data_IF_665697051023
#
_entry.id   IF_665697051023
#
_cell.length_a   1.000
_cell.length_b   1.000
_cell.length_c   1.000
_cell.angle_alpha   90.00
_cell.angle_beta   90.00
_cell.angle_gamma   90.00
#
_symmetry.space_group_name_H-M   'P 1'
#
loop_
_entity.id
_entity.type
_entity.pdbx_description
1 polymer ?
#
# COMPACT_ATOMS: atom_id res chain seq x y z
N UNK A 1 -1.19 9.94 -9.11
CA UNK A 1 -1.79 9.41 -7.72
C UNK A 1 -0.62 8.71 -7.71
N UNK A 2 -0.59 8.68 -6.12
CA UNK A 2 0.49 7.78 -5.37
C UNK A 2 -0.44 6.88 -4.56
N UNK A 3 0.08 5.71 -4.82
CA UNK A 3 -0.74 4.46 -3.87
C UNK A 3 0.30 4.63 -2.52
N UNK A 4 -0.53 4.62 -1.05
CA UNK A 4 0.68 4.34 -0.23
C UNK A 4 0.12 2.78 0.87
N UNK A 5 1.14 2.00 0.76
CA UNK A 5 1.13 0.85 1.43
C UNK A 5 0.84 1.02 2.76
N UNK A 6 0.39 0.21 3.40
CA UNK A 6 0.03 -0.35 5.23
C UNK A 6 1.26 0.18 6.12
N UNK A 7 2.21 -0.02 5.54
CA UNK A 7 3.20 -0.67 6.03
C UNK A 7 3.76 1.17 6.55
N UNK A 8 3.76 1.37 5.23
CA UNK A 8 4.37 3.19 5.66
C UNK A 8 3.29 3.81 7.06
N UNK A 9 2.15 3.67 6.39
CA UNK A 9 1.43 4.16 7.47
C UNK A 9 0.77 3.84 8.99
N UNK A 10 1.66 2.46 8.96
CA UNK A 10 1.41 2.19 10.69
C UNK A 10 2.78 2.37 11.24
N UNK A 11 3.97 2.82 10.54
CA UNK A 11 5.17 3.28 10.60
C UNK A 11 5.17 4.69 11.59
N UNK A 12 4.36 5.68 10.43
CA UNK A 12 4.08 6.96 10.75
C UNK A 12 2.87 6.95 12.24
N UNK A 13 2.14 5.64 11.90
CA UNK A 13 0.77 6.15 13.45
C UNK A 13 1.59 5.40 14.70
N UNK A 14 1.95 4.45 14.35
CA UNK A 14 3.02 3.64 15.81
C UNK A 14 4.61 4.53 15.93
N UNK A 15 4.53 5.49 15.78
CA UNK A 15 6.28 5.80 15.38
C UNK A 15 7.33 5.19 15.84
N UNK A 16 6.96 4.14 14.73
CA UNK A 16 8.05 3.01 14.83
C UNK A 16 9.56 3.48 14.55
N UNK A 17 10.31 2.67 15.79
CA UNK A 17 12.18 2.95 15.89
C UNK A 17 12.82 2.94 15.02
N UNK A 18 12.74 2.09 14.09
CA UNK A 18 13.65 1.79 12.83
C UNK A 18 13.31 2.37 11.34
N UNK A 19 11.35 3.05 10.88
CA UNK A 19 11.10 3.09 9.99
C UNK A 19 10.51 4.45 9.49
N UNK A 20 9.83 4.91 11.28
CA UNK A 20 8.66 6.26 11.11
C UNK A 20 9.95 7.47 10.67
N UNK A 21 10.78 7.06 10.63
CA UNK A 21 11.70 8.85 10.00
C UNK A 21 11.21 8.76 8.81
N UNK A 22 12.10 7.50 7.85
CA UNK A 22 12.11 6.94 6.19
C UNK A 22 10.55 7.00 5.90
N UNK A 23 9.27 6.84 6.72
CA UNK A 23 7.91 6.91 5.88
C UNK A 23 7.30 8.03 6.38
N UNK A 24 7.79 8.71 7.40
CA UNK A 24 7.52 10.49 7.34
C UNK A 24 8.23 10.90 6.72
N UNK A 25 9.62 11.31 5.95
CA UNK A 25 9.91 11.66 5.07
C UNK A 25 9.73 11.13 3.54
N UNK A 26 9.46 10.30 3.27
CA UNK A 26 8.74 10.03 2.13
C UNK A 26 7.50 9.88 1.69
N UNK A 27 6.49 10.45 3.10
CA UNK A 27 5.00 10.52 2.68
C UNK A 27 5.10 12.36 2.40
N UNK A 28 5.69 12.59 3.02
CA UNK A 28 5.82 14.46 2.96
C UNK A 28 6.36 14.80 1.60
N UNK A 29 7.22 14.16 0.98
CA UNK A 29 8.28 14.83 0.36
C UNK A 29 7.21 13.90 -0.93
N UNK A 30 6.16 12.90 -1.04
CA UNK A 30 5.68 12.22 -1.94
C UNK A 30 4.20 13.48 -2.26
N UNK A 31 4.12 13.63 -0.79
CA UNK A 31 2.88 14.64 -1.21
C UNK A 31 2.52 15.78 -1.53
N UNK A 32 3.66 16.56 -2.01
CA UNK A 32 3.96 17.49 -2.73
C UNK A 32 4.01 17.04 -4.16
N UNK A 33 4.12 16.41 -4.45
CA UNK A 33 3.94 15.92 -5.99
C UNK A 33 2.90 15.18 -6.52
N UNK A 34 2.53 14.34 -5.41
CA UNK A 34 0.74 12.88 -5.79
C UNK A 34 -0.02 13.29 -4.82
N UNK A 35 -1.40 13.39 -4.93
CA UNK A 35 -2.15 13.39 -3.80
C UNK A 35 -1.69 11.62 -3.54
N UNK A 36 -2.08 11.67 -2.10
CA UNK A 36 -1.72 10.39 -1.48
C UNK A 36 -3.46 9.62 -1.44
N UNK A 37 -2.69 8.22 -1.77
CA UNK A 37 -4.17 7.52 -1.95
C UNK A 37 -4.26 6.01 -1.36
N UNK A 38 -5.20 5.74 -0.55
CA UNK A 38 -5.41 4.32 -0.06
C UNK A 38 -6.47 3.55 -0.49
N UNK A 39 -6.71 2.57 -0.65
CA UNK A 39 -7.81 1.48 -1.06
C UNK A 39 -8.77 1.11 -0.42
N UNK A 40 -9.80 0.30 0.04
CA UNK A 40 -10.38 -0.64 1.08
C UNK A 40 -9.32 -1.64 1.64
N UNK A 41 -8.46 -2.59 1.11
CA UNK A 41 -7.69 -3.16 1.57
C UNK A 41 -6.71 -2.74 2.67
N UNK A 42 -5.82 -1.39 2.24
CA UNK A 42 -5.27 -0.31 3.10
C UNK A 42 -5.91 0.20 4.25
N UNK A 43 -7.15 0.76 4.16
CA UNK A 43 -7.77 1.40 5.17
C UNK A 43 -8.08 -0.15 5.69
N UNK A 44 -8.85 -0.86 5.85
CA UNK A 44 -8.96 -2.41 6.45
C UNK A 44 -7.88 -2.49 7.19
N UNK A 45 -6.68 -2.33 6.76
CA UNK A 45 -5.33 -3.46 7.44
C UNK A 45 -5.08 -2.02 8.58
N UNK A 46 -5.25 -0.54 8.15
CA UNK A 46 -4.58 0.38 9.24
C UNK A 46 -5.63 0.21 10.40
N UNK A 47 -7.22 0.08 9.86
CA UNK A 47 -8.38 0.18 10.69
C UNK A 47 -7.69 -0.97 12.19
N UNK A 48 -6.83 -1.73 11.95
CA UNK A 48 -6.37 -2.58 13.29
C UNK A 48 -5.59 -2.02 13.92
N UNK A 49 -5.18 0.01 13.46
CA UNK A 49 -4.65 0.44 14.93
C UNK A 49 -5.02 0.95 15.74
N UNK A 50 -6.30 0.94 15.20
CA UNK A 50 -7.39 2.18 16.13
C UNK A 50 -8.71 1.36 16.41
N UNK A 51 -9.02 1.79 18.05
CA UNK A 51 -10.30 1.36 18.52
C UNK A 51 -11.58 1.91 18.30
N UNK A 52 -11.53 3.51 17.46
CA UNK A 52 -12.79 3.79 17.44
C UNK A 52 -12.80 3.89 15.51
N UNK A 53 -13.99 4.24 14.67
CA UNK A 53 -13.92 4.32 13.46
C UNK A 53 -13.51 6.19 13.40
N UNK A 54 -14.22 6.63 14.46
CA UNK A 54 -13.66 8.33 14.25
C UNK A 54 -12.44 8.63 14.57
N UNK A 55 -11.27 7.72 15.13
CA UNK A 55 -10.22 8.16 15.46
C UNK A 55 -9.40 7.67 14.14
N UNK A 56 -9.85 6.62 13.84
CA UNK A 56 -9.57 6.33 12.03
C UNK A 56 -9.90 7.22 11.03
N UNK A 57 -10.97 7.85 10.96
CA UNK A 57 -11.11 8.85 10.18
C UNK A 57 -10.44 10.06 10.27
N UNK A 58 -10.26 10.56 11.78
CA UNK A 58 -9.15 11.79 11.71
C UNK A 58 -8.07 11.19 11.10
N UNK A 59 -7.30 10.22 11.34
CA UNK A 59 -5.77 9.93 10.99
C UNK A 59 -5.96 10.24 9.23
N UNK A 60 -6.88 9.61 9.07
CA UNK A 60 -6.77 9.47 7.48
C UNK A 60 -7.00 10.74 6.88
N UNK A 61 -8.07 11.68 6.98
CA UNK A 61 -8.33 13.19 7.30
C UNK A 61 -6.90 14.04 7.30
N UNK A 62 -6.48 13.69 8.95
CA UNK A 62 -5.38 14.44 9.34
C UNK A 62 -3.75 14.36 7.88
N UNK A 63 -4.02 12.80 7.46
CA UNK A 63 -2.53 12.40 6.44
C UNK A 63 -3.02 12.99 5.19
N UNK A 64 -4.00 13.46 5.11
CA UNK A 64 -4.36 13.84 3.24
C UNK A 64 -4.61 12.75 2.64
N UNK A 65 -5.21 11.98 3.29
CA UNK A 65 -4.94 10.53 2.62
C UNK A 65 -6.57 10.46 1.66
N UNK A 66 -6.61 10.09 0.03
CA UNK A 66 -7.62 10.08 -0.41
C UNK A 66 -7.89 8.50 -0.96
N UNK A 67 -9.17 8.43 -0.30
CA UNK A 67 -9.93 6.59 -0.54
C UNK A 67 -10.38 6.69 -1.93
N UNK A 68 -9.59 5.20 -2.17
CA UNK A 68 -9.98 5.14 -3.90
C UNK A 68 -10.78 3.50 -3.82
N UNK A 69 -11.76 3.29 -4.57
CA UNK A 69 -12.03 1.85 -4.62
C UNK A 69 -10.98 0.95 -5.78
N UNK A 70 -11.10 -0.51 -5.52
CA UNK A 70 -10.02 -0.70 -6.56
C UNK A 70 -11.24 -1.52 -7.29
N UNK A 71 -10.49 -1.13 -8.74
CA UNK A 71 -11.10 -1.23 -9.81
C UNK A 71 -11.42 -2.93 -9.96
N UNK A 72 -12.58 -3.48 -10.83
CA UNK A 72 -12.60 -5.14 -10.88
C UNK A 72 -11.15 -5.37 -11.62
N UNK A 73 -10.68 -4.83 -13.01
CA UNK A 73 -9.03 -5.26 -13.25
C UNK A 73 -8.43 -5.76 -12.27
N UNK A 74 -8.08 -4.73 -11.64
CA UNK A 74 -7.23 -5.03 -10.43
C UNK A 74 -7.18 -6.23 -9.65
N UNK A 75 -8.85 -6.64 -9.19
CA UNK A 75 -9.09 -7.85 -8.69
C UNK A 75 -9.05 -8.63 -9.53
N UNK A 76 -8.69 -8.87 -10.65
CA UNK A 76 -8.72 -9.93 -11.67
C UNK A 76 -7.12 -10.25 -11.72
N UNK A 77 -6.53 -8.91 -11.90
CA UNK A 77 -4.76 -9.42 -12.02
C UNK A 77 -4.76 -9.80 -11.04
N UNK A 78 -4.95 -9.54 -9.42
CA UNK A 78 -4.38 -9.88 -8.37
C UNK A 78 -5.00 -11.61 -7.84
N UNK A 79 -5.25 -11.99 -8.56
CA UNK A 79 -5.73 -13.03 -8.50
C UNK A 79 -4.97 -14.08 -9.07
N UNK A 80 -4.44 -13.63 -10.42
CA UNK A 80 -3.67 -13.81 -11.67
C UNK A 80 -2.06 -14.17 -10.78
N UNK A 81 -2.04 -12.99 -10.41
CA UNK A 81 -0.56 -12.33 -9.78
C UNK A 81 -0.32 -13.37 -8.97
N UNK A 82 -1.43 -13.39 -7.87
CA UNK A 82 -0.82 -14.25 -7.14
C UNK A 82 -0.82 -16.08 -7.05
N UNK A 83 -1.63 -16.85 -8.07
CA UNK A 83 -1.44 -18.14 -8.72
C UNK A 83 0.35 -17.92 -9.33
N UNK A 84 0.60 -17.06 -10.26
CA UNK A 84 1.78 -17.19 -10.78
C UNK A 84 2.86 -17.26 -9.99
N UNK A 85 2.99 -16.24 -9.16
CA UNK A 85 4.15 -15.92 -7.97
C UNK A 85 4.05 -17.41 -6.72
N UNK A 86 3.03 -17.77 -6.67
CA UNK A 86 2.82 -19.13 -5.48
C UNK A 86 3.57 -20.13 -6.79
N UNK A 87 3.25 -20.63 -7.94
CA UNK A 87 3.90 -21.22 -8.47
C UNK A 87 5.31 -21.04 -8.90
N UNK A 88 5.60 -20.07 -9.01
CA UNK A 88 6.95 -19.90 -8.86
C UNK A 88 8.02 -19.85 -8.12
N UNK A 89 7.58 -20.50 -6.69
CA UNK A 89 8.13 -20.73 -5.80
C UNK A 89 8.50 -19.79 -4.45
N UNK A 90 7.47 -18.41 -4.78
CA UNK A 90 7.56 -16.97 -4.12
C UNK A 90 6.55 -17.69 -2.83
N UNK A 91 7.02 -16.85 -1.73
CA UNK A 91 7.00 -17.27 -0.09
C UNK A 91 5.49 -17.46 0.10
N UNK A 92 5.58 -18.71 1.21
CA UNK A 92 4.25 -19.15 1.46
C UNK A 92 3.37 -17.81 2.68
N UNK A 93 4.33 -16.81 2.88
CA UNK A 93 3.58 -15.83 3.69
C UNK A 93 3.24 -14.84 2.77
N UNK A 94 3.51 -14.80 1.26
CA UNK A 94 2.53 -13.49 0.33
C UNK A 94 1.07 -14.09 0.79
N UNK A 95 0.53 -12.90 1.53
CA UNK A 95 -1.32 -13.12 1.58
C UNK A 95 -1.71 -12.50 0.28
N UNK A 96 -3.01 -12.97 -0.26
CA UNK A 96 -3.77 -12.19 -1.09
C UNK A 96 -4.12 -10.92 -1.16
N UNK A 97 -4.59 -10.22 0.22
CA UNK A 97 -4.36 -8.98 0.66
C UNK A 97 -2.99 -7.57 -0.17
N UNK A 98 -1.91 -8.20 0.01
CA UNK A 98 -0.95 -7.66 -0.40
C UNK A 98 -0.76 -7.75 -2.87
N UNK A 99 -1.47 -8.50 -2.58
CA UNK A 99 -1.65 -8.40 -4.56
C UNK A 99 -2.77 -7.40 -4.51
N UNK A 100 -3.75 -7.11 -3.98
CA UNK A 100 -4.53 -6.70 -4.39
C UNK A 100 -4.29 -4.78 -4.12
N UNK A 101 -3.21 -4.59 -3.41
CA UNK A 101 -2.63 -3.18 -3.30
C UNK A 101 -1.79 -3.31 -4.26
N UNK A 102 -0.61 -4.37 -4.74
CA UNK A 102 -0.17 -4.06 -5.86
C UNK A 102 -0.87 -4.14 -7.12
N UNK A 103 -1.76 -4.76 -7.61
CA UNK A 103 -2.48 -5.26 -8.73
C UNK A 103 -3.50 -4.02 -9.03
N UNK A 104 -3.60 -2.91 -7.75
CA UNK A 104 -4.40 -1.86 -7.98
C UNK A 104 -3.47 -1.05 -8.63
N UNK A 105 -2.32 -0.15 -7.72
CA UNK A 105 -1.61 0.15 -8.17
C UNK A 105 -0.93 -0.02 -9.60
N UNK A 106 -0.89 -0.99 -10.70
CA UNK A 106 -0.48 -1.20 -11.83
C UNK A 106 -1.44 -0.88 -12.70
N UNK A 107 -2.84 -1.15 -12.39
CA UNK A 107 -3.62 -1.19 -13.04
C UNK A 107 -4.16 0.05 -13.33
N UNK A 108 -3.72 1.14 -12.13
CA UNK A 108 -4.48 2.82 -12.35
C UNK A 108 -2.94 2.95 -13.12
N UNK A 109 -1.73 2.40 -12.81
CA UNK A 109 -0.19 3.15 -13.34
C UNK A 109 0.00 4.35 -12.20
N UNK A 110 -0.31 3.77 -10.72
CA UNK A 110 0.23 4.54 -9.83
C UNK A 110 1.32 4.11 -9.23
N UNK A 111 2.31 4.83 -8.98
CA UNK A 111 3.62 4.36 -8.28
C UNK A 111 3.13 3.91 -6.94
N UNK A 112 3.74 3.20 -6.23
CA UNK A 112 3.43 2.44 -4.43
C UNK A 112 4.50 2.92 -3.89
N UNK A 113 4.25 3.51 -2.93
CA UNK A 113 5.17 3.61 -1.91
C UNK A 113 5.55 2.60 -0.64
N UNK A 114 6.15 2.05 -0.35
CA UNK A 114 6.44 1.32 0.22
C UNK A 114 7.26 1.28 1.42
N UNK A 115 7.57 0.41 2.17
CA UNK A 115 8.47 -0.53 2.99
C UNK A 115 9.46 -1.51 2.25
N UNK A 116 8.24 -2.59 1.11
CA UNK A 116 9.24 -3.77 0.89
C UNK A 116 9.03 -3.94 -0.31
N UNK A 117 10.06 -3.30 -1.08
CA UNK A 117 9.88 -3.35 -2.30
C UNK A 117 9.99 -5.33 -3.17
N UNK A 118 10.80 -5.86 -2.37
CA UNK A 118 10.88 -7.51 -3.09
C UNK A 118 9.05 -7.98 -2.73
N UNK A 119 8.51 -7.44 -1.85
CA UNK A 119 6.96 -8.07 -2.40
C UNK A 119 6.42 -7.69 -3.43
N UNK A 120 6.48 -6.72 -4.39
CA UNK A 120 6.19 -5.98 -5.18
C UNK A 120 6.35 -6.39 -6.25
N UNK A 121 8.22 -6.25 -6.44
CA UNK A 121 8.73 -5.86 -7.51
C UNK A 121 8.80 -7.05 -8.48
N UNK A 122 8.51 -8.41 -7.95
CA UNK A 122 8.75 -9.57 -8.65
C UNK A 122 7.50 -9.93 -8.88
N UNK A 123 6.52 -9.70 -8.54
CA UNK A 123 4.93 -10.07 -9.29
C UNK A 123 4.51 -9.08 -10.05
N UNK A 124 4.94 -7.63 -9.70
CA UNK A 124 4.13 -6.73 -10.55
C UNK A 124 5.58 -6.23 -11.32
N UNK A 125 6.12 -6.39 -12.35
CA UNK A 125 7.40 -5.82 -12.95
C UNK A 125 7.25 -4.62 -13.63
N UNK A 126 6.13 -3.90 -13.89
CA UNK A 126 5.91 -2.93 -14.78
C UNK A 126 5.79 -1.63 -13.82
N UNK A 127 5.18 -2.42 -12.04
CA UNK A 127 4.63 -1.32 -11.09
C UNK A 127 5.63 -0.48 -10.51
N UNK A 128 6.06 0.89 -10.42
CA UNK A 128 6.80 1.92 -10.03
C UNK A 128 6.94 1.58 -8.65
N UNK A 129 7.91 1.04 -7.93
CA UNK A 129 7.82 0.68 -6.55
C UNK A 129 9.12 1.79 -5.90
N UNK A 130 8.45 2.92 -4.72
CA UNK A 130 9.19 3.35 -4.29
C UNK A 130 9.21 2.82 -2.78
N UNK A 131 10.69 2.72 -2.63
CA UNK A 131 11.02 1.97 -1.58
C UNK A 131 12.94 2.10 -0.65
N UNK A 132 12.59 1.99 0.62
CA UNK A 132 14.13 2.40 0.92
C UNK A 132 15.58 1.72 0.56
#
# INVERSE_FOLDING_TARGET
MLLVDTNVLVDVLQDDRQWANWSIRQRRAQACIHPLTINPIIDAEVSLSFSTFEGLDRAVSTLGLALREIPRPALFLAAKAFVQCRRRGGSRRQVLTGFFIGAHAAVEGWPLLTRDASRFSTCFPTLEVMAP
#
